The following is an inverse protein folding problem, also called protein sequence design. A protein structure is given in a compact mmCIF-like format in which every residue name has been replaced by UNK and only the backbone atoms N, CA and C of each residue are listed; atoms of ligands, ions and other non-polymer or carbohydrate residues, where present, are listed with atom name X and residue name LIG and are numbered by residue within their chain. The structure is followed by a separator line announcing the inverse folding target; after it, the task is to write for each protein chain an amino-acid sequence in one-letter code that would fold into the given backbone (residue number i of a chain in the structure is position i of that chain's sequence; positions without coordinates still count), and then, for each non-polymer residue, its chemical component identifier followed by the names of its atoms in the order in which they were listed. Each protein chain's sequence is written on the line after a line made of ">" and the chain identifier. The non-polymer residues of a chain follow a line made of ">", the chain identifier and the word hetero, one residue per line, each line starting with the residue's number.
data_IF_883167096679
#
_entry.id   IF_883167096679
#
_cell.length_a   1.000
_cell.length_b   1.000
_cell.length_c   1.000
_cell.angle_alpha   90.00
_cell.angle_beta   90.00
_cell.angle_gamma   90.00
#
_symmetry.space_group_name_H-M   'P 1'
#
loop_
_entity.id
_entity.type
_entity.pdbx_description
1 polymer ?
#
# COMPACT_ATOMS: atom_id res chain seq x y z
N UNK A 1 32.81 -50.77 -2.12
CA UNK A 1 31.94 -49.74 -2.65
C UNK A 1 32.00 -48.81 -1.72
N UNK A 2 32.52 -47.91 -1.39
CA UNK A 2 32.22 -46.55 -0.51
C UNK A 2 31.46 -45.29 -1.19
N UNK A 3 30.19 -45.20 -0.72
CA UNK A 3 29.14 -43.88 -0.91
C UNK A 3 29.97 -42.95 0.21
N UNK A 4 30.40 -41.73 -0.42
CA UNK A 4 30.74 -40.82 -0.05
C UNK A 4 29.49 -40.08 0.40
N UNK A 5 29.17 -39.21 1.65
CA UNK A 5 27.80 -38.48 1.46
C UNK A 5 28.59 -37.34 1.29
N UNK A 6 27.57 -36.63 0.60
CA UNK A 6 27.78 -34.74 0.40
C UNK A 6 27.32 -34.28 1.71
N UNK A 7 27.71 -33.30 1.69
CA UNK A 7 27.35 -32.01 3.36
C UNK A 7 27.39 -30.87 2.46
N UNK A 8 25.95 -31.04 1.35
CA UNK A 8 25.75 -29.62 1.30
C UNK A 8 24.00 -29.13 1.65
N UNK A 9 23.83 -28.47 2.89
CA UNK A 9 22.33 -28.13 3.29
C UNK A 9 22.56 -27.18 4.46
N UNK A 10 23.41 -26.19 4.24
CA UNK A 10 23.47 -25.05 5.66
C UNK A 10 23.96 -24.10 4.97
N UNK A 11 23.05 -22.87 3.65
CA UNK A 11 23.86 -21.93 3.63
C UNK A 11 22.39 -20.90 2.37
N UNK A 12 21.73 -21.01 2.98
CA UNK A 12 20.52 -20.37 2.32
C UNK A 12 18.99 -19.77 3.46
N UNK A 13 19.60 -18.98 4.51
CA UNK A 13 18.81 -18.29 5.73
C UNK A 13 19.22 -17.10 5.80
N UNK A 14 19.75 -16.53 4.82
CA UNK A 14 20.44 -15.15 5.45
C UNK A 14 19.92 -13.97 4.09
N UNK A 15 19.41 -13.67 3.59
CA UNK A 15 19.08 -12.43 2.70
C UNK A 15 17.65 -12.17 2.56
N UNK A 16 16.77 -12.37 2.85
CA UNK A 16 15.37 -11.74 3.01
C UNK A 16 15.01 -10.56 3.87
N UNK A 17 16.17 -10.50 4.90
CA UNK A 17 15.35 -9.49 6.01
C UNK A 17 16.35 -7.94 5.60
N UNK A 18 16.95 -7.62 5.18
CA UNK A 18 17.97 -6.39 4.77
C UNK A 18 16.96 -5.43 3.66
N UNK A 19 15.74 -5.83 3.26
CA UNK A 19 14.74 -4.93 2.10
C UNK A 19 13.72 -4.01 3.41
N UNK A 20 13.69 -4.87 4.47
CA UNK A 20 12.40 -4.50 5.21
C UNK A 20 13.07 -3.98 5.89
N UNK A 21 14.45 -3.88 6.53
CA UNK A 21 14.79 -2.62 7.48
C UNK A 21 14.92 -1.63 6.86
N UNK A 22 15.54 -1.31 5.38
CA UNK A 22 15.53 -0.02 5.13
C UNK A 22 14.63 1.20 4.76
N UNK A 23 13.09 0.24 4.57
CA UNK A 23 12.72 0.82 4.15
C UNK A 23 11.72 1.67 5.69
N UNK A 24 11.83 0.89 6.52
CA UNK A 24 11.48 1.57 7.80
C UNK A 24 12.35 2.21 8.59
N UNK A 25 13.89 2.38 8.13
CA UNK A 25 14.60 3.52 8.71
C UNK A 25 14.30 4.76 7.83
N UNK A 26 13.51 5.05 6.21
CA UNK A 26 13.78 5.45 5.50
C UNK A 26 12.33 6.76 5.68
N UNK A 27 11.66 6.37 6.47
CA UNK A 27 9.95 6.82 7.11
C UNK A 27 10.52 7.40 8.02
N UNK A 28 11.27 7.27 9.45
CA UNK A 28 11.82 7.35 10.62
C UNK A 28 12.85 8.97 10.68
N UNK A 29 13.28 8.77 9.35
CA UNK A 29 14.36 9.75 8.98
C UNK A 29 13.34 11.11 8.53
N UNK A 30 12.35 10.48 7.55
CA UNK A 30 11.51 11.98 6.94
C UNK A 30 10.90 12.78 8.11
N UNK A 31 10.23 12.00 9.14
CA UNK A 31 9.28 12.34 10.51
C UNK A 31 10.66 13.38 11.20
N UNK A 32 11.67 12.97 11.27
CA UNK A 32 12.81 13.58 12.25
C UNK A 32 13.15 14.97 11.71
N UNK A 33 13.50 14.46 10.49
CA UNK A 33 13.81 16.08 9.57
C UNK A 33 13.08 16.74 9.45
N UNK A 34 11.62 16.75 9.46
CA UNK A 34 10.65 17.57 10.13
C UNK A 34 10.50 18.39 11.41
N UNK A 35 11.09 17.73 11.88
CA UNK A 35 11.09 17.96 13.67
C UNK A 35 12.14 19.47 13.68
N UNK A 36 12.99 18.99 13.29
CA UNK A 36 14.45 20.07 13.29
C UNK A 36 14.34 21.59 12.27
N UNK A 37 13.11 22.04 11.97
CA UNK A 37 12.89 23.09 10.77
C UNK A 37 12.23 24.17 11.87
N UNK A 38 11.40 23.47 12.77
CA UNK A 38 11.21 24.31 14.03
C UNK A 38 11.56 24.95 15.13
N UNK A 39 12.33 26.45 14.79
CA UNK A 39 12.60 27.56 15.72
C UNK A 39 11.86 28.74 15.24
N UNK A 40 11.35 28.84 16.50
CA UNK A 40 10.15 29.61 16.61
C UNK A 40 10.78 31.21 16.26
N UNK A 41 10.27 31.89 15.29
CA UNK A 41 10.71 33.09 14.82
C UNK A 41 9.18 33.79 15.11
N UNK A 42 9.18 33.88 16.59
CA UNK A 42 8.07 34.79 17.12
C UNK A 42 8.19 36.21 16.81
N UNK A 43 7.36 36.89 16.10
CA UNK A 43 6.77 37.71 15.50
C UNK A 43 6.12 37.96 14.46
N UNK A 44 4.94 38.42 14.74
CA UNK A 44 4.26 39.17 13.84
C UNK A 44 3.38 38.42 12.61
N UNK A 45 2.12 37.86 13.21
CA UNK A 45 1.38 37.38 12.02
C UNK A 45 -0.34 36.56 12.60
N UNK A 46 -0.93 36.81 13.29
CA UNK A 46 -2.38 35.90 14.11
C UNK A 46 -2.79 34.80 13.19
N UNK A 47 -2.36 34.81 12.16
CA UNK A 47 -2.75 33.59 11.14
C UNK A 47 -1.69 32.46 10.23
N UNK A 48 -0.39 32.78 10.45
CA UNK A 48 0.45 31.60 9.86
C UNK A 48 0.79 30.69 11.17
N UNK A 49 0.24 29.50 11.44
CA UNK A 49 -0.58 27.97 12.09
C UNK A 49 0.40 27.05 11.16
N UNK A 50 1.60 26.16 12.01
CA UNK A 50 1.51 25.30 11.75
C UNK A 50 0.97 23.68 12.41
N UNK A 51 0.05 23.04 11.73
CA UNK A 51 -0.68 22.02 12.21
C UNK A 51 0.58 20.24 11.92
N UNK A 52 0.20 19.64 12.95
CA UNK A 52 -0.26 18.33 12.43
C UNK A 52 -0.85 17.64 12.63
N UNK A 53 -1.12 16.58 11.29
CA UNK A 53 -2.03 15.63 10.75
C UNK A 53 -2.07 14.33 11.12
N UNK A 54 -2.87 13.35 11.69
CA UNK A 54 -2.85 11.97 11.58
C UNK A 54 -4.15 11.86 11.51
N UNK A 55 -4.34 11.21 10.30
CA UNK A 55 -5.29 10.44 9.81
C UNK A 55 -5.77 8.24 9.40
N UNK A 56 -6.79 7.87 10.33
CA UNK A 56 -7.37 6.77 9.30
C UNK A 56 -8.40 7.20 8.38
N UNK A 57 -8.32 6.08 7.32
CA UNK A 57 -9.16 6.26 6.63
C UNK A 57 -9.83 4.96 5.73
N UNK A 58 -10.71 4.92 4.62
CA UNK A 58 -11.08 4.01 3.53
C UNK A 58 -10.83 4.35 2.17
N UNK A 59 -10.19 3.51 1.03
CA UNK A 59 -10.21 3.38 0.23
C UNK A 59 -10.79 2.76 -0.42
N UNK A 60 -11.59 3.13 -1.85
CA UNK A 60 -12.54 1.98 -2.94
C UNK A 60 -11.54 2.97 -4.53
N UNK A 61 -10.97 1.29 -4.83
CA UNK A 61 -9.37 1.52 -5.94
C UNK A 61 -9.83 1.18 -7.12
N UNK A 62 -9.79 1.21 -8.53
CA UNK A 62 -10.27 0.82 -9.36
C UNK A 62 -8.96 -0.27 -9.98
N UNK A 63 -9.24 -1.50 -8.85
CA UNK A 63 -8.13 -2.29 -9.00
C UNK A 63 -8.96 -3.55 -9.71
N UNK A 64 -10.40 -3.50 -10.42
CA UNK A 64 -10.93 -4.70 -11.00
C UNK A 64 -9.95 -5.34 -11.97
N UNK A 65 -9.15 -4.95 -12.92
CA UNK A 65 -8.65 -5.92 -13.35
C UNK A 65 -7.60 -6.40 -12.78
N UNK A 66 -7.01 -6.32 -11.65
CA UNK A 66 -6.46 -7.21 -10.71
C UNK A 66 -7.06 -8.20 -9.93
N UNK A 67 -8.83 -7.90 -9.43
CA UNK A 67 -10.12 -9.02 -9.08
C UNK A 67 -9.96 -10.01 -9.83
N UNK A 68 -10.11 -9.48 -11.51
CA UNK A 68 -10.76 -10.49 -12.77
C UNK A 68 -9.46 -11.55 -12.87
N UNK A 69 -7.99 -10.69 -12.69
CA UNK A 69 -7.13 -11.71 -13.12
C UNK A 69 -6.85 -12.76 -11.86
N UNK A 70 -7.08 -12.54 -10.79
CA UNK A 70 -7.08 -13.25 -9.47
C UNK A 70 -8.60 -14.80 -9.66
N UNK A 71 -9.71 -13.49 -10.13
CA UNK A 71 -10.55 -14.87 -10.46
C UNK A 71 -10.31 -15.67 -11.25
N UNK A 72 -10.09 -15.13 -12.54
CA UNK A 72 -9.06 -15.91 -13.96
C UNK A 72 -7.86 -16.99 -13.29
N UNK A 73 -7.33 -16.87 -12.27
CA UNK A 73 -6.38 -17.72 -11.73
C UNK A 73 -6.63 -18.82 -11.13
N UNK A 74 -7.62 -18.57 -10.49
CA UNK A 74 -8.95 -19.38 -9.57
C UNK A 74 -9.07 -20.47 -10.86
N UNK A 75 -10.08 -19.76 -11.35
CA UNK A 75 -10.80 -20.64 -12.56
C UNK A 75 -9.70 -21.79 -13.24
N UNK A 76 -7.99 -20.93 -13.22
CA UNK A 76 -7.24 -21.84 -14.16
C UNK A 76 -6.55 -23.11 -13.75
N UNK A 77 -6.48 -23.07 -11.73
CA UNK A 77 -6.31 -24.19 -11.16
C UNK A 77 -7.34 -24.97 -11.09
N UNK A 78 -8.40 -24.50 -10.95
CA UNK A 78 -9.60 -25.76 -10.67
C UNK A 78 -10.01 -26.27 -12.15
N UNK A 79 -9.78 -25.37 -13.52
CA UNK A 79 -9.50 -26.72 -14.39
C UNK A 79 -8.37 -27.80 -14.64
N UNK A 80 -7.56 -27.26 -13.69
CA UNK A 80 -6.30 -28.28 -13.47
C UNK A 80 -6.40 -29.72 -12.05
N UNK A 81 -8.09 -29.36 -12.09
CA UNK A 81 -8.32 -30.56 -11.04
C UNK A 81 -7.90 -29.82 -9.67
N UNK A 82 -7.61 -28.61 -9.04
CA UNK A 82 -7.25 -27.87 -8.06
C UNK A 82 -8.61 -26.88 -7.52
N UNK A 83 -9.29 -27.09 -6.68
CA UNK A 83 -10.37 -26.25 -6.74
C UNK A 83 -9.90 -25.07 -5.84
N UNK A 84 -8.83 -24.82 -6.04
CA UNK A 84 -9.27 -23.47 -4.83
C UNK A 84 -10.27 -22.26 -4.57
N UNK A 85 -10.18 -21.72 -3.30
CA UNK A 85 -11.15 -21.05 -3.06
C UNK A 85 -10.99 -19.50 -3.72
N UNK A 86 -12.16 -18.58 -3.74
CA UNK A 86 -11.88 -16.80 -4.48
C UNK A 86 -11.24 -16.09 -3.84
N UNK A 87 -10.85 -15.46 -4.06
CA UNK A 87 -10.06 -14.67 -3.47
C UNK A 87 -10.98 -13.31 -3.00
N UNK A 88 -10.87 -12.64 -1.77
CA UNK A 88 -11.30 -11.30 -1.37
C UNK A 88 -10.74 -10.50 -2.23
N UNK A 89 -11.80 -9.46 -2.42
CA UNK A 89 -11.45 -8.09 -3.55
C UNK A 89 -10.62 -7.10 -2.36
N UNK A 90 -9.63 -6.69 -3.76
CA UNK A 90 -8.47 -6.25 -3.33
C UNK A 90 -8.82 -4.54 -3.37
N UNK A 91 -9.68 -4.10 -3.67
CA UNK A 91 -10.29 -2.79 -4.33
C UNK A 91 -10.28 -2.32 -2.71
N UNK A 92 -10.56 -2.75 -1.67
CA UNK A 92 -11.20 -1.83 -0.73
C UNK A 92 -10.06 -2.17 0.62
N UNK A 93 -9.60 -1.27 1.22
CA UNK A 93 -8.51 -1.07 2.19
C UNK A 93 -8.35 0.38 2.95
N UNK A 94 -8.06 -0.15 3.98
CA UNK A 94 -7.70 1.20 5.62
C UNK A 94 -6.68 1.55 4.77
N UNK A 95 -6.55 2.94 5.01
CA UNK A 95 -4.78 3.79 4.41
C UNK A 95 -4.72 4.47 6.03
N UNK A 96 -3.36 4.94 6.30
CA UNK A 96 -3.21 5.38 7.50
C UNK A 96 -1.75 6.83 6.54
N UNK A 97 -2.23 8.22 7.08
CA UNK A 97 -2.06 9.35 7.33
C UNK A 97 -1.24 9.70 8.09
N UNK A 98 -0.38 10.66 7.50
CA UNK A 98 0.42 11.97 8.66
C UNK A 98 0.89 12.84 8.13
N UNK A 99 0.83 13.96 8.13
CA UNK A 99 1.37 14.87 7.53
C UNK A 99 1.19 16.48 8.49
N UNK A 100 2.09 17.14 8.10
CA UNK A 100 2.13 18.75 8.07
C UNK A 100 1.36 19.53 7.17
N UNK A 101 0.74 20.51 8.10
CA UNK A 101 -0.29 21.86 7.29
C UNK A 101 0.63 23.37 7.63
N UNK A 102 0.51 24.27 6.72
CA UNK A 102 1.00 25.58 6.94
C UNK A 102 -0.25 26.19 6.59
N UNK A 103 -0.92 26.95 7.71
CA UNK A 103 -1.92 28.15 7.07
C UNK A 103 -1.22 29.31 6.70
N UNK A 104 -0.96 29.71 5.61
CA UNK A 104 -0.28 30.92 5.21
C UNK A 104 -1.72 32.18 4.96
N UNK A 105 -2.67 31.83 5.26
CA UNK A 105 -3.45 33.00 5.91
C UNK A 105 -4.88 32.66 6.08
N UNK A 106 -6.21 33.40 6.24
CA UNK A 106 -7.15 32.61 6.61
C UNK A 106 -8.29 31.85 6.07
N UNK A 107 -7.71 31.81 4.27
CA UNK A 107 -8.54 31.14 3.40
C UNK A 107 -7.19 30.17 2.45
N UNK A 108 -6.10 29.73 2.84
CA UNK A 108 -5.28 28.99 2.08
C UNK A 108 -4.51 28.61 3.25
N UNK A 109 -4.23 27.37 2.88
CA UNK A 109 -3.09 26.42 3.38
C UNK A 109 -2.47 25.43 2.73
N UNK A 110 -1.12 25.17 2.75
CA UNK A 110 -0.43 24.34 2.31
C UNK A 110 -0.27 23.12 3.05
N UNK A 111 0.07 21.84 2.20
CA UNK A 111 0.02 20.28 3.05
C UNK A 111 0.33 19.31 2.42
N UNK A 112 1.64 19.14 3.65
CA UNK A 112 2.64 17.94 2.89
C UNK A 112 2.25 16.32 3.77
N UNK A 113 1.47 15.98 2.77
CA UNK A 113 0.69 14.51 3.60
C UNK A 113 2.09 13.06 3.14
N UNK A 114 1.92 12.25 4.11
CA UNK A 114 2.29 10.81 3.50
C UNK A 114 1.14 9.74 3.76
N UNK A 115 0.69 9.09 3.17
CA UNK A 115 -0.16 8.31 3.42
C UNK A 115 0.62 6.45 3.18
N UNK A 116 -0.17 5.46 3.71
CA UNK A 116 0.12 4.00 3.78
C UNK A 116 -0.99 3.07 3.82
N UNK A 117 -1.23 2.76 2.71
CA UNK A 117 -2.04 0.92 2.68
C UNK A 117 -1.31 -0.33 2.06
N UNK A 118 -2.01 -1.24 2.79
CA UNK A 118 -1.89 -2.49 2.37
C UNK A 118 -2.77 -3.43 2.42
N UNK A 119 -2.80 -4.57 1.28
CA UNK A 119 -4.11 -5.34 1.54
C UNK A 119 -3.44 -6.40 0.74
N UNK A 120 -3.10 -7.87 1.64
CA UNK A 120 -2.72 -9.48 1.01
C UNK A 120 -4.36 -10.00 1.41
N UNK A 121 -4.36 -10.64 0.17
CA UNK A 121 -5.48 -11.54 0.17
C UNK A 121 -4.89 -13.19 -0.17
N UNK A 122 -5.52 -14.43 0.47
CA UNK A 122 -4.89 -15.32 0.32
C UNK A 122 -6.04 -16.71 -0.11
N UNK A 123 -5.99 -17.52 -1.24
CA UNK A 123 -6.39 -18.80 -1.24
C UNK A 123 -5.39 -19.63 -1.16
N UNK A 124 -6.12 -20.91 -0.60
CA UNK A 124 -5.79 -22.10 -0.49
C UNK A 124 -6.94 -23.41 -0.68
N UNK A 125 -5.89 -24.60 -1.30
CA UNK A 125 -6.97 -25.37 -1.28
C UNK A 125 -5.65 -26.77 -0.55
N UNK A 126 -6.27 -27.46 0.36
CA UNK A 126 -5.60 -28.51 0.76
C UNK A 126 -6.65 -29.83 0.51
N UNK A 127 -6.21 -30.93 -0.56
CA UNK A 127 -6.91 -32.02 -0.80
C UNK A 127 -5.87 -33.09 -0.98
N UNK A 128 -6.78 -34.02 -0.70
CA UNK A 128 -5.91 -35.80 -0.34
C UNK A 128 -4.76 -35.91 -1.60
N UNK A 129 -4.91 -35.12 -2.52
CA UNK A 129 -3.67 -35.81 -3.92
C UNK A 129 -3.01 -34.40 -4.39
N UNK A 130 -3.31 -33.02 -3.72
CA UNK A 130 -2.36 -31.91 -3.57
C UNK A 130 -2.78 -30.86 -2.62
N UNK A 131 -1.97 -30.14 -2.28
CA UNK A 131 -2.07 -28.43 -1.67
C UNK A 131 -1.51 -27.83 -2.42
N UNK A 132 -2.30 -26.40 -2.07
CA UNK A 132 -1.88 -25.25 -2.62
C UNK A 132 -2.22 -24.41 -2.15
N UNK A 133 -1.33 -23.04 -2.35
CA UNK A 133 -1.20 -21.69 -1.56
C UNK A 133 -1.29 -20.49 -2.06
N UNK A 134 -1.87 -19.55 -2.68
CA UNK A 134 -1.60 -18.42 -2.99
C UNK A 134 -1.97 -17.37 -2.21
N UNK A 135 -0.99 -16.65 -2.40
CA UNK A 135 -1.40 -14.93 -1.74
C UNK A 135 -0.91 -14.04 -2.95
N UNK A 136 -1.56 -13.08 -2.97
CA UNK A 136 -1.73 -11.68 -3.83
C UNK A 136 -1.55 -10.67 -2.76
N UNK A 137 -0.77 -9.78 -2.67
CA UNK A 137 -0.80 -8.65 -1.83
C UNK A 137 -0.49 -7.52 -3.17
N UNK A 138 -0.96 -6.53 -2.88
CA UNK A 138 -1.33 -5.05 -2.72
C UNK A 138 -0.93 -3.43 -2.06
N UNK A 139 -0.15 -2.72 -2.60
CA UNK A 139 -0.01 -1.33 -1.61
C UNK A 139 0.27 -0.31 -2.32
N UNK A 140 0.22 0.68 -1.45
CA UNK A 140 0.95 1.91 -2.10
C UNK A 140 1.48 2.94 -0.43
N UNK A 141 2.62 3.94 -1.05
CA UNK A 141 3.08 4.70 -0.36
C UNK A 141 2.62 5.84 -0.98
N UNK A 142 2.14 6.82 -0.34
CA UNK A 142 1.80 8.33 -1.93
C UNK A 142 2.52 9.48 -0.44
N UNK A 143 3.14 10.46 -1.26
CA UNK A 143 3.71 11.58 -0.95
C UNK A 143 2.71 12.88 -1.40
N UNK A 144 2.32 13.76 -0.75
CA UNK A 144 1.28 14.16 -1.89
C UNK A 144 1.64 15.91 -0.91
N UNK A 145 1.93 16.97 -1.62
CA UNK A 145 1.64 18.42 -1.35
C UNK A 145 0.14 18.92 -1.79
N UNK A 146 -0.96 19.53 -1.01
CA UNK A 146 -1.91 19.69 -0.72
C UNK A 146 -1.62 21.26 -0.81
N UNK A 147 -3.08 21.80 -1.75
CA UNK A 147 -3.34 23.33 -1.59
C UNK A 147 -4.50 23.01 -1.31
N UNK A 148 -5.00 23.59 -0.07
CA UNK A 148 -6.39 23.72 0.83
C UNK A 148 -6.99 25.30 0.00
N UNK A 149 -8.49 25.36 0.01
CA UNK A 149 -8.84 26.91 0.42
C UNK A 149 -9.94 26.61 1.36
N UNK A 150 -10.35 27.18 2.32
CA UNK A 150 -11.29 27.60 2.95
C UNK A 150 -12.06 29.04 3.12
N UNK A 151 -13.24 28.58 2.56
CA UNK A 151 -13.99 29.69 2.69
C UNK A 151 -14.42 30.56 3.50
N UNK A 152 -14.32 31.64 3.90
CA UNK A 152 -14.73 32.79 4.33
C UNK A 152 -15.84 32.83 5.23
N UNK A 153 -16.94 32.78 4.63
CA UNK A 153 -17.98 32.16 5.50
C UNK A 153 -18.04 30.94 6.33
N UNK A 154 -17.85 30.65 7.26
CA UNK A 154 -17.86 29.18 8.48
C UNK A 154 -18.33 29.51 9.74
N UNK A 155 -19.24 28.91 10.17
CA UNK A 155 -19.15 28.87 11.61
C UNK A 155 -17.74 28.88 12.58
N UNK A 156 -17.98 29.27 13.48
CA UNK A 156 -16.68 29.47 14.45
C UNK A 156 -16.05 28.37 14.81
N UNK A 157 -17.00 27.12 14.95
CA UNK A 157 -16.21 25.58 15.29
C UNK A 157 -16.33 24.71 14.32
N UNK A 158 -16.17 25.28 12.90
CA UNK A 158 -16.54 24.28 11.66
C UNK A 158 -15.50 24.78 10.98
N UNK A 159 -14.35 24.34 10.10
CA UNK A 159 -14.06 24.94 9.06
C UNK A 159 -13.91 23.80 7.61
N UNK A 160 -14.62 23.83 7.05
CA UNK A 160 -14.61 23.38 5.94
C UNK A 160 -13.54 23.52 4.88
N UNK A 161 -12.99 22.97 3.97
CA UNK A 161 -12.16 22.99 2.98
C UNK A 161 -12.19 22.40 2.03
N UNK A 162 -11.95 22.96 0.52
CA UNK A 162 -11.43 22.33 -0.78
C UNK A 162 -9.85 22.02 -0.91
N UNK A 163 -9.48 20.84 -1.43
CA UNK A 163 -8.05 20.52 -1.37
C UNK A 163 -7.73 20.20 -2.60
N UNK A 164 -6.85 20.66 -3.16
CA UNK A 164 -6.29 19.61 -4.63
C UNK A 164 -4.76 19.52 -4.26
N UNK A 165 -4.20 18.34 -4.64
CA UNK A 165 -3.40 17.55 -4.15
C UNK A 165 -2.67 16.94 -5.58
N UNK A 166 -0.97 17.33 -5.26
CA UNK A 166 -0.40 16.40 -6.28
C UNK A 166 1.02 15.85 -4.96
N UNK A 167 1.50 14.59 -6.18
CA UNK A 167 2.23 13.76 -5.02
C UNK A 167 2.69 13.22 -6.08
N UNK A 168 3.46 11.98 -5.66
CA UNK A 168 4.19 11.00 -5.85
C UNK A 168 3.57 9.27 -5.45
N UNK A 169 2.88 8.28 -5.80
CA UNK A 169 2.26 7.26 -5.43
C UNK A 169 3.39 6.17 -6.11
N UNK A 170 4.07 5.49 -5.04
CA UNK A 170 4.90 4.90 -4.88
C UNK A 170 4.06 3.10 -4.77
N UNK A 171 3.74 2.32 -5.91
CA UNK A 171 2.62 1.37 -5.64
C UNK A 171 3.68 0.09 -5.63
N UNK A 172 3.26 -0.97 -5.23
CA UNK A 172 3.98 -2.19 -5.10
C UNK A 172 3.08 -3.52 -5.32
N UNK A 173 3.21 -4.46 -5.91
CA UNK A 173 2.25 -5.65 -6.20
C UNK A 173 3.20 -6.47 -5.90
N UNK A 174 2.73 -7.76 -4.88
CA UNK A 174 3.52 -8.98 -4.73
C UNK A 174 2.34 -10.20 -5.06
N UNK A 175 2.71 -11.37 -5.43
CA UNK A 175 2.26 -12.44 -5.92
C UNK A 175 2.97 -13.82 -5.60
N UNK A 176 2.41 -15.00 -4.38
CA UNK A 176 3.01 -15.97 -4.18
C UNK A 176 2.22 -16.82 -4.05
N UNK A 177 2.95 -18.24 -5.30
CA UNK A 177 1.82 -19.44 -5.28
C UNK A 177 2.87 -20.67 -5.46
N UNK A 178 2.33 -21.55 -3.68
CA UNK A 178 3.26 -22.42 -3.40
C UNK A 178 2.35 -23.89 -3.55
N UNK A 179 3.00 -24.58 -4.21
CA UNK A 179 1.94 -26.30 -4.35
C UNK A 179 3.21 -27.77 -4.24
N UNK A 180 2.18 -28.56 -3.96
CA UNK A 180 2.70 -29.98 -3.81
C UNK A 180 1.79 -30.94 -4.19
N UNK A 181 1.92 -32.12 -4.57
CA UNK A 181 0.94 -32.86 -4.81
C UNK A 181 1.40 -34.26 -4.74
N UNK A 182 0.76 -35.10 -4.61
CA UNK A 182 1.41 -36.64 -4.17
C UNK A 182 1.19 -37.30 -5.63
N UNK A 183 2.62 -38.01 -5.42
CA UNK A 183 3.04 -38.18 -6.66
C UNK A 183 3.30 -39.62 -6.61
N UNK A 184 2.56 -41.02 -6.93
CA UNK A 184 3.39 -42.03 -7.13
C UNK A 184 4.43 -42.56 -7.34
N UNK A 185 5.55 -43.01 -6.59
CA UNK A 185 6.89 -43.34 -6.98
C UNK A 185 6.68 -45.13 -6.86
N UNK A 186 6.85 -45.86 -7.66
CA UNK A 186 6.68 -47.43 -7.35
C UNK A 186 5.52 -47.56 -5.93
N UNK A 187 5.68 -48.23 -5.21
CA UNK A 187 4.61 -48.22 -4.06
C UNK A 187 4.16 -47.25 -3.44
N UNK A 188 5.26 -46.09 -3.09
CA UNK A 188 4.99 -44.96 -2.18
C UNK A 188 4.24 -43.77 -2.83
N UNK A 189 3.66 -42.96 -2.31
CA UNK A 189 2.95 -41.62 -2.90
C UNK A 189 4.63 -40.86 -1.83
N UNK A 190 4.95 -39.98 -2.45
CA UNK A 190 5.47 -38.20 -2.36
C UNK A 190 5.28 -37.37 -2.83
N UNK A 191 4.90 -36.50 -1.60
CA UNK A 191 5.08 -34.84 -2.20
C UNK A 191 6.09 -34.62 -3.65
N UNK A 192 5.58 -33.99 -4.46
CA UNK A 192 6.15 -33.50 -5.31
C UNK A 192 6.01 -32.28 -5.53
N UNK A 193 6.60 -30.77 -5.13
CA UNK A 193 6.47 -29.47 -5.72
C UNK A 193 6.11 -28.97 -6.75
N UNK A 194 4.90 -28.47 -7.14
CA UNK A 194 4.81 -28.48 -8.78
C UNK A 194 4.43 -27.10 -8.63
N UNK A 195 4.88 -26.24 -8.19
CA UNK A 195 4.51 -24.91 -8.27
C UNK A 195 4.90 -24.11 -6.92
N UNK A 196 6.47 -23.30 -7.35
CA UNK A 196 6.86 -22.24 -6.41
C UNK A 196 7.67 -21.36 -7.39
N UNK A 197 6.39 -20.27 -7.04
CA UNK A 197 6.74 -18.89 -7.64
C UNK A 197 6.50 -17.68 -6.85
N UNK A 198 7.23 -16.86 -6.50
CA UNK A 198 7.01 -15.59 -5.92
C UNK A 198 7.69 -14.64 -7.05
N UNK A 199 6.61 -13.63 -6.92
CA UNK A 199 6.76 -12.24 -7.69
C UNK A 199 6.38 -11.26 -6.78
N UNK A 200 7.55 -9.96 -7.22
CA UNK A 200 7.52 -8.88 -6.57
C UNK A 200 7.39 -7.47 -7.95
N UNK A 201 6.90 -6.62 -7.84
CA UNK A 201 6.48 -5.56 -8.63
C UNK A 201 6.55 -4.16 -7.76
N UNK A 202 7.05 -2.97 -8.35
CA UNK A 202 7.41 -2.19 -7.55
C UNK A 202 7.10 -1.02 -8.76
N UNK A 203 6.36 0.62 -8.89
CA UNK A 203 6.01 1.44 -9.42
C UNK A 203 6.50 2.71 -8.89
N UNK A 204 6.72 3.94 -8.95
CA UNK A 204 6.27 4.92 -9.00
C UNK A 204 6.19 6.27 -10.09
N UNK A 205 4.70 6.48 -9.47
CA UNK A 205 4.37 7.62 -10.24
C UNK A 205 3.74 8.95 -9.87
N UNK A 206 3.49 9.79 -10.58
CA UNK A 206 2.79 11.15 -10.37
C UNK A 206 1.66 10.96 -10.06
N UNK A 207 0.87 11.77 -9.03
CA UNK A 207 -0.71 11.42 -8.57
C UNK A 207 -1.27 12.75 -8.44
N UNK A 208 -2.27 12.74 -8.78
CA UNK A 208 -3.45 14.05 -8.22
C UNK A 208 -4.74 13.69 -7.88
N UNK A 209 -5.07 14.86 -7.16
CA UNK A 209 -6.51 14.53 -6.39
C UNK A 209 -7.08 15.95 -6.00
N UNK A 210 -8.49 15.56 -5.78
CA UNK A 210 -9.54 16.45 -5.59
C UNK A 210 -9.90 16.08 -4.19
N UNK A 211 -9.98 16.75 -3.09
CA UNK A 211 -10.98 16.14 -1.62
C UNK A 211 -11.17 17.60 -1.09
N UNK A 212 -12.56 17.29 -0.29
CA UNK A 212 -13.37 18.17 0.20
C UNK A 212 -13.05 17.52 2.01
N UNK A 213 -12.73 18.62 3.09
CA UNK A 213 -13.16 18.23 4.01
C UNK A 213 -13.33 19.45 5.00
N UNK A 214 -13.34 19.22 5.86
CA UNK A 214 -13.95 19.94 7.67
C UNK A 214 -12.94 19.96 8.38
N UNK A 215 -12.41 20.38 9.02
CA UNK A 215 -11.95 20.40 10.81
C UNK A 215 -12.82 21.37 11.60
N UNK A 216 -13.16 20.65 13.16
CA UNK A 216 -13.73 20.71 13.60
C UNK A 216 -12.97 20.80 15.02
N UNK A 217 -13.29 22.02 15.53
CA UNK A 217 -12.89 22.57 16.43
C UNK A 217 -13.05 21.44 18.27
N UNK A 218 -12.71 20.95 18.21
CA UNK A 218 -12.55 20.31 20.02
C UNK A 218 -12.37 21.03 21.42
N UNK A 219 -11.30 21.46 21.09
CA UNK A 219 -10.59 22.57 22.02
C UNK A 219 -9.24 23.57 21.90
N UNK A 220 -8.76 23.84 22.32
CA UNK A 220 -7.81 24.87 22.10
C UNK A 220 -6.71 24.02 21.60
N UNK A 221 -5.95 24.54 20.01
CA UNK A 221 -5.28 23.64 19.72
C UNK A 221 -5.31 22.14 18.92
N UNK A 222 -6.82 21.13 19.11
CA UNK A 222 -6.75 20.14 18.71
C UNK A 222 -8.62 20.69 17.94
N UNK A 223 -8.20 19.69 16.71
CA UNK A 223 -9.39 19.84 15.80
C UNK A 223 -9.55 17.70 15.19
N UNK A 224 -10.81 17.80 14.98
CA UNK A 224 -11.02 16.68 14.47
C UNK A 224 -11.06 17.04 13.02
N UNK A 225 -10.35 16.16 12.48
CA UNK A 225 -10.64 16.37 10.42
C UNK A 225 -11.27 15.53 9.83
N UNK A 226 -11.55 15.44 9.01
CA UNK A 226 -12.61 14.40 8.31
C UNK A 226 -12.67 14.85 6.57
N UNK A 227 -12.08 14.20 5.91
CA UNK A 227 -11.96 14.29 4.14
C UNK A 227 -12.83 13.13 3.77
N UNK A 228 -13.13 13.43 2.23
CA UNK A 228 -13.25 12.55 1.39
C UNK A 228 -12.90 13.13 -0.23
N UNK A 229 -12.85 12.35 -0.91
CA UNK A 229 -11.81 12.87 -1.96
C UNK A 229 -12.06 11.90 -3.31
N UNK A 230 -11.32 12.21 -4.27
CA UNK A 230 -10.84 11.33 -4.99
C UNK A 230 -9.19 11.79 -5.55
N UNK A 231 -8.69 10.49 -5.86
CA UNK A 231 -6.98 10.28 -6.06
C UNK A 231 -6.96 9.60 -7.99
N UNK A 232 -6.34 10.44 -8.35
CA UNK A 232 -5.83 10.04 -9.61
C UNK A 232 -4.67 8.96 -10.08
N UNK A 233 -4.60 8.16 -9.67
CA UNK A 233 -2.98 7.21 -10.07
C UNK A 233 -2.83 5.97 -10.48
N UNK A 234 -3.18 6.59 -12.09
CA UNK A 234 -2.77 4.70 -13.20
C UNK A 234 -1.49 5.32 -12.99
N UNK A 235 -1.02 3.38 -12.83
CA UNK A 235 0.40 3.29 -12.77
C UNK A 235 0.99 2.52 -13.96
N UNK A 236 -0.45 1.97 -14.94
CA UNK A 236 -0.42 0.92 -16.07
C UNK A 236 0.74 -0.21 -15.73
N UNK A 237 1.37 -0.90 -16.41
CA UNK A 237 2.13 -2.18 -16.57
C UNK A 237 3.21 -1.72 -15.15
N UNK A 238 3.37 -3.17 -14.74
CA UNK A 238 4.38 -2.99 -13.51
C UNK A 238 5.79 -3.70 -14.04
N UNK A 239 6.99 -3.53 -13.61
CA UNK A 239 7.81 -4.51 -14.29
C UNK A 239 8.32 -5.65 -12.49
N UNK A 240 7.95 -7.19 -12.97
CA UNK A 240 7.86 -7.68 -12.00
C UNK A 240 9.20 -8.65 -11.80
N UNK A 241 9.77 -8.58 -10.76
CA UNK A 241 10.98 -9.38 -10.38
C UNK A 241 10.59 -10.94 -9.78
N UNK A 242 10.47 -11.85 -10.93
CA UNK A 242 9.78 -13.36 -10.36
C UNK A 242 10.68 -14.24 -10.31
N UNK A 243 10.43 -14.87 -9.52
CA UNK A 243 11.51 -16.23 -8.91
C UNK A 243 10.74 -17.49 -9.14
N UNK A 244 10.67 -18.61 -9.69
CA UNK A 244 9.86 -19.51 -10.43
C UNK A 244 11.44 -20.88 -10.25
N UNK A 245 11.03 -21.57 -9.09
CA UNK A 245 11.73 -22.67 -8.23
C UNK A 245 13.44 -22.09 -8.33
N UNK A 246 13.14 -21.31 -7.79
CA UNK A 246 14.93 -20.67 -7.39
C UNK A 246 15.48 -19.99 -8.37
N UNK A 247 14.82 -19.67 -9.81
CA UNK A 247 15.07 -19.06 -10.77
C UNK A 247 14.48 -17.60 -11.06
N UNK A 248 15.11 -16.85 -11.08
CA UNK A 248 14.94 -15.33 -11.29
C UNK A 248 14.53 -14.55 -12.80
N UNK A 249 13.59 -14.19 -12.78
CA UNK A 249 13.55 -13.79 -14.25
C UNK A 249 12.76 -12.00 -14.04
N UNK A 250 13.00 -11.03 -14.97
CA UNK A 250 12.16 -9.90 -14.87
C UNK A 250 11.17 -9.98 -16.12
N UNK A 251 9.78 -10.20 -15.78
CA UNK A 251 8.88 -9.77 -16.68
C UNK A 251 7.53 -8.91 -16.71
N UNK A 252 6.92 -8.31 -17.51
CA UNK A 252 6.24 -7.10 -17.47
C UNK A 252 4.78 -7.92 -16.32
N UNK A 253 4.17 -7.29 -15.94
CA UNK A 253 2.49 -7.94 -15.49
C UNK A 253 1.91 -7.75 -16.68
N UNK A 254 1.08 -8.49 -16.77
CA UNK A 254 -0.16 -8.47 -17.78
C UNK A 254 -1.18 -8.21 -17.13
N UNK A 255 -1.74 -7.16 -16.41
CA UNK A 255 -2.46 -6.21 -16.20
C UNK A 255 -2.03 -4.87 -15.69
N UNK A 256 -2.66 -3.93 -15.89
CA UNK A 256 -2.44 -2.21 -15.47
C UNK A 256 -3.09 -2.23 -14.19
N UNK A 257 -2.00 -1.63 -13.82
CA UNK A 257 -2.90 -1.37 -12.16
C UNK A 257 -3.32 0.30 -11.98
N UNK A 258 -4.49 0.46 -12.20
CA UNK A 258 -5.10 1.50 -11.92
C UNK A 258 -5.63 1.94 -9.83
N UNK A 259 -4.75 2.87 -9.62
CA UNK A 259 -4.63 2.95 -8.01
C UNK A 259 -5.41 4.34 -8.05
N UNK A 260 -5.94 4.85 -8.71
CA UNK A 260 -7.05 5.71 -8.54
C UNK A 260 -8.28 5.35 -8.06
N UNK A 261 -9.29 6.28 -7.32
CA UNK A 261 -9.98 5.83 -6.41
C UNK A 261 -10.47 6.93 -5.68
N UNK A 262 -11.65 6.70 -4.88
CA UNK A 262 -12.50 7.41 -3.89
C UNK A 262 -11.38 7.14 -2.32
N UNK A 263 -11.59 8.17 -1.57
CA UNK A 263 -11.05 8.16 -0.07
C UNK A 263 -12.11 8.75 0.65
N UNK A 264 -11.81 8.61 1.84
CA UNK A 264 -12.46 9.17 3.29
C UNK A 264 -11.86 8.69 4.09
N UNK A 265 -11.49 9.14 5.02
CA UNK A 265 -10.44 9.73 6.11
C UNK A 265 -11.54 10.83 7.53
N UNK A 266 -10.72 10.50 8.31
CA UNK A 266 -11.04 10.85 9.61
C UNK A 266 -9.76 11.10 10.65
N UNK A 267 -9.54 11.88 11.39
CA UNK A 267 -8.24 12.01 12.03
C UNK A 267 -8.42 13.46 13.02
N UNK A 268 -7.00 13.62 13.60
CA UNK A 268 -6.86 14.74 14.65
C UNK A 268 -5.93 15.92 13.76
N UNK A 269 -6.17 16.83 14.01
CA UNK A 269 -5.09 18.07 13.43
C UNK A 269 -4.54 18.65 15.38
N UNK A 270 -3.39 18.77 15.08
CA UNK A 270 -2.71 19.40 16.43
C UNK A 270 -2.24 20.81 15.52
N UNK A 271 -2.63 22.26 16.24
CA UNK A 271 -2.14 23.42 15.70
C UNK A 271 -1.01 23.65 16.75
N UNK A 272 -0.11 23.76 16.30
CA UNK A 272 1.60 24.05 17.31
C UNK A 272 1.70 25.83 17.44
#
# INVERSE_FOLDING_TARGET
>A
MRLRSCPQSQRMRHRSDTSRRAADRGFIWIVLLLGVASTPQMLHSQYRKWSITAAVGYNRLNLDAVDEKNQSDVDGWGNQGIPVGTFASVRRSPFYSAGVRYRYDREFAISLTASYWSKTVSSSYDGPDAELHLDRGVGSTDVVLGIAYYPSVRPYFLEWYIQTNLGLAMARASARAVGSRMQKDGSVLIPVLFVDTEGTSAKSKMSAGLSMGADIRLFSGFSLTMAAGYRFAQLGILESDITRFGQHSNEPTTIEFDYSGVLVSAGLLFEL
#
